data_IF_712943037102
#
_entry.id   IF_712943037102
#
_cell.length_a   1.000
_cell.length_b   1.000
_cell.length_c   1.000
_cell.angle_alpha   90.00
_cell.angle_beta   90.00
_cell.angle_gamma   90.00
#
_symmetry.space_group_name_H-M   'P 1'
#
loop_
_entity.id
_entity.type
_entity.pdbx_description
1 polymer ?
#
# COMPACT_ATOMS: atom_id res chain seq x y z
N UNK A 1 -4.82 -24.86 91.14
CA UNK A 1 -3.40 -24.93 91.83
C UNK A 1 -3.18 -24.53 90.02
N UNK A 2 -3.24 -23.12 90.11
CA UNK A 2 -2.46 -22.43 88.60
C UNK A 2 -0.66 -22.07 89.31
N UNK A 3 0.16 -23.05 88.79
CA UNK A 3 1.49 -22.05 89.02
C UNK A 3 1.72 -21.30 87.82
N UNK A 4 1.99 -19.62 88.88
CA UNK A 4 2.20 -18.77 87.99
C UNK A 4 3.95 -19.09 87.99
N UNK A 5 4.48 -19.50 86.91
CA UNK A 5 5.74 -19.80 86.31
C UNK A 5 6.83 -18.47 86.59
N UNK A 6 7.57 -18.28 87.71
CA UNK A 6 8.29 -16.92 87.38
C UNK A 6 9.51 -16.91 86.50
N UNK A 7 9.33 -16.27 85.50
CA UNK A 7 10.22 -16.37 84.18
C UNK A 7 11.33 -15.33 84.78
N UNK A 8 12.95 -15.42 84.92
CA UNK A 8 13.61 -14.57 85.07
C UNK A 8 13.82 -13.86 83.82
N UNK A 9 14.61 -12.35 84.10
CA UNK A 9 14.78 -11.35 83.18
C UNK A 9 15.34 -11.86 81.86
N UNK A 10 16.04 -12.84 82.35
CA UNK A 10 17.17 -13.51 80.98
C UNK A 10 15.98 -14.43 80.24
N UNK A 11 14.92 -15.10 80.70
CA UNK A 11 14.49 -16.02 80.14
C UNK A 11 13.40 -15.30 79.37
N UNK A 12 12.57 -14.40 79.75
CA UNK A 12 11.84 -13.27 79.13
C UNK A 12 12.07 -12.62 78.15
N UNK A 13 13.69 -11.77 77.83
CA UNK A 13 14.52 -11.95 76.88
C UNK A 13 14.93 -12.62 75.72
N UNK A 14 15.04 -13.55 76.04
CA UNK A 14 15.71 -14.77 75.15
C UNK A 14 14.43 -15.23 74.39
N UNK A 15 12.93 -15.47 74.44
CA UNK A 15 11.57 -16.02 74.07
C UNK A 15 11.18 -14.54 73.09
N UNK A 16 11.43 -12.80 73.85
CA UNK A 16 11.11 -12.19 73.06
C UNK A 16 12.07 -11.98 71.53
N UNK A 17 13.21 -12.39 71.74
CA UNK A 17 14.41 -12.43 71.04
C UNK A 17 14.14 -13.65 69.71
N UNK A 18 13.81 -14.56 70.14
CA UNK A 18 12.71 -15.85 69.81
C UNK A 18 11.95 -15.03 68.46
N UNK A 19 10.71 -14.83 69.09
CA UNK A 19 9.57 -14.00 68.95
C UNK A 19 9.96 -13.56 67.55
N UNK A 20 10.68 -12.31 67.80
CA UNK A 20 11.10 -11.30 66.98
C UNK A 20 11.59 -11.88 65.59
N UNK A 21 12.95 -13.26 65.98
CA UNK A 21 13.96 -14.18 64.90
C UNK A 21 12.80 -14.22 63.86
N UNK A 22 11.44 -15.44 64.54
CA UNK A 22 10.88 -15.93 63.61
C UNK A 22 10.13 -14.91 62.85
N UNK A 23 9.29 -13.65 63.66
CA UNK A 23 8.67 -12.26 62.90
C UNK A 23 9.14 -11.98 61.16
N UNK A 24 10.96 -11.89 61.86
CA UNK A 24 11.87 -11.35 60.76
C UNK A 24 12.35 -13.03 59.56
N UNK A 25 12.22 -13.43 60.32
CA UNK A 25 12.31 -14.61 59.16
C UNK A 25 10.99 -15.17 57.99
N UNK A 26 9.68 -14.41 58.64
CA UNK A 26 8.39 -15.00 57.79
C UNK A 26 8.30 -13.75 57.20
N UNK A 27 8.57 -12.52 57.62
CA UNK A 27 8.74 -11.34 56.96
C UNK A 27 9.62 -11.57 55.31
N UNK A 28 11.06 -11.81 55.89
CA UNK A 28 11.71 -12.25 54.79
C UNK A 28 11.18 -13.04 53.69
N UNK A 29 10.43 -14.35 53.87
CA UNK A 29 9.93 -15.49 53.35
C UNK A 29 8.87 -14.49 52.20
N UNK A 30 7.73 -13.97 53.16
CA UNK A 30 6.86 -13.22 52.28
C UNK A 30 7.47 -11.57 51.29
N UNK A 31 8.14 -11.14 51.84
CA UNK A 31 9.24 -10.70 50.99
C UNK A 31 10.09 -11.38 49.45
N UNK A 32 10.05 -12.08 49.88
CA UNK A 32 11.10 -12.86 48.44
C UNK A 32 9.93 -13.50 47.44
N UNK A 33 8.65 -14.22 48.25
CA UNK A 33 7.33 -14.50 47.53
C UNK A 33 7.30 -12.97 46.31
N UNK A 34 6.91 -11.72 46.89
CA UNK A 34 6.83 -10.96 46.26
C UNK A 34 7.70 -10.47 45.03
N UNK A 35 9.13 -10.81 45.13
CA UNK A 35 9.91 -10.46 44.23
C UNK A 35 10.32 -10.79 43.48
N UNK A 36 9.70 -12.67 43.47
CA UNK A 36 9.36 -13.38 42.83
C UNK A 36 8.27 -12.91 41.78
N UNK A 37 7.29 -12.84 42.20
CA UNK A 37 6.06 -12.72 41.40
C UNK A 37 6.28 -11.32 41.13
N UNK A 38 6.66 -10.67 41.28
CA UNK A 38 6.90 -8.81 40.60
C UNK A 38 8.12 -9.38 39.12
N UNK A 39 9.06 -10.18 39.09
CA UNK A 39 10.02 -10.88 38.60
C UNK A 39 9.19 -11.49 37.64
N UNK A 40 8.36 -12.34 37.66
CA UNK A 40 7.10 -13.20 37.19
C UNK A 40 6.47 -12.22 36.05
N UNK A 41 5.92 -10.55 37.04
CA UNK A 41 5.15 -10.31 36.09
C UNK A 41 5.61 -9.56 35.28
N UNK A 42 7.00 -8.90 35.25
CA UNK A 42 8.15 -8.00 34.71
C UNK A 42 8.12 -9.10 33.07
N UNK A 43 8.45 -10.29 33.46
CA UNK A 43 8.32 -10.96 32.18
C UNK A 43 7.44 -11.34 31.60
N UNK A 44 6.35 -11.47 32.63
CA UNK A 44 5.23 -11.63 30.97
C UNK A 44 4.80 -10.18 30.42
N UNK A 45 5.02 -9.26 30.65
CA UNK A 45 4.95 -7.93 30.83
C UNK A 45 6.01 -7.59 29.16
N UNK A 46 6.85 -8.14 29.21
CA UNK A 46 7.95 -7.96 28.38
C UNK A 46 7.30 -8.75 27.10
N UNK A 47 6.76 -10.04 27.27
CA UNK A 47 6.47 -11.15 26.10
C UNK A 47 5.01 -10.30 25.58
N UNK A 48 4.03 -9.93 26.66
CA UNK A 48 3.06 -8.97 26.28
C UNK A 48 3.66 -8.28 25.25
N UNK A 49 4.27 -7.21 25.24
CA UNK A 49 5.21 -6.04 24.45
C UNK A 49 5.85 -6.41 23.04
N UNK A 50 6.56 -7.38 23.34
CA UNK A 50 7.33 -7.82 22.19
C UNK A 50 6.31 -8.31 21.20
N UNK A 51 5.40 -9.18 21.96
CA UNK A 51 4.03 -9.61 20.60
C UNK A 51 2.78 -8.54 20.09
N UNK A 52 2.70 -7.39 20.60
CA UNK A 52 2.21 -6.57 20.29
C UNK A 52 2.58 -5.79 19.29
N UNK A 53 4.14 -5.07 19.28
CA UNK A 53 4.74 -4.78 18.49
C UNK A 53 5.31 -5.32 17.26
N UNK A 54 5.12 -7.52 17.32
CA UNK A 54 5.01 -8.31 15.69
C UNK A 54 3.76 -7.97 15.22
N UNK A 55 2.68 -8.24 16.43
CA UNK A 55 1.60 -8.01 15.84
C UNK A 55 1.06 -6.66 14.86
N UNK A 56 1.15 -5.24 15.71
CA UNK A 56 1.73 -4.16 14.56
C UNK A 56 1.86 -4.00 13.22
N UNK A 57 3.28 -4.40 13.40
CA UNK A 57 4.17 -4.39 12.12
C UNK A 57 3.75 -5.08 11.35
N UNK A 58 2.88 -6.45 11.44
CA UNK A 58 2.13 -7.21 10.53
C UNK A 58 1.20 -6.64 10.19
N UNK A 59 -0.24 -5.83 11.03
CA UNK A 59 -0.93 -4.91 10.16
C UNK A 59 -0.73 -3.95 9.84
N UNK A 60 0.16 -3.01 10.31
CA UNK A 60 0.98 -2.29 9.05
C UNK A 60 1.64 -2.35 7.87
N UNK A 61 2.12 -3.80 7.21
CA UNK A 61 2.24 -4.35 6.36
C UNK A 61 0.96 -5.06 5.75
N UNK A 62 0.03 -5.72 6.60
CA UNK A 62 -1.11 -6.09 5.97
C UNK A 62 -2.16 -4.67 4.98
N UNK A 63 -1.90 -3.26 6.10
CA UNK A 63 -2.68 -2.44 5.40
C UNK A 63 -2.21 -1.88 3.93
N UNK A 64 -0.54 -1.97 4.10
CA UNK A 64 0.14 -1.25 2.85
C UNK A 64 -0.53 -2.67 2.03
N UNK A 65 -0.77 -3.65 2.04
CA UNK A 65 -0.93 -4.29 1.08
C UNK A 65 -2.41 -4.84 0.24
N UNK A 66 -3.59 -4.16 1.14
CA UNK A 66 -4.87 -4.45 0.88
C UNK A 66 -5.58 -2.96 0.73
N UNK A 67 -4.97 -1.84 1.18
CA UNK A 67 -5.51 -0.35 0.57
C UNK A 67 -5.27 -0.04 -0.54
N UNK A 68 -5.04 -0.47 -1.38
CA UNK A 68 -4.73 -0.16 -2.62
C UNK A 68 -5.99 -0.59 -3.80
N UNK A 69 -5.81 0.10 -4.62
CA UNK A 69 -6.79 0.09 -5.92
C UNK A 69 -7.35 -1.46 -6.43
N UNK A 70 -6.00 -2.36 -6.26
CA UNK A 70 -6.45 -3.47 -6.73
C UNK A 70 -6.99 -4.59 -5.74
N UNK A 71 -7.15 -4.21 -4.81
CA UNK A 71 -7.58 -5.24 -3.33
C UNK A 71 -9.17 -5.08 -3.63
N UNK A 72 -9.62 -6.36 -3.43
CA UNK A 72 -10.76 -6.81 -3.45
C UNK A 72 -12.28 -5.86 -2.74
N UNK A 73 -11.49 -4.93 -1.68
CA UNK A 73 -12.40 -4.22 -1.69
C UNK A 73 -12.91 -3.26 -2.15
N UNK A 74 -11.85 -2.43 -2.98
CA UNK A 74 -11.66 -1.67 -3.97
C UNK A 74 -12.16 -2.13 -5.60
N UNK A 75 -12.80 -3.08 -5.82
CA UNK A 75 -13.04 -3.44 -7.05
C UNK A 75 -13.90 -2.56 -7.94
N UNK A 76 -15.23 -2.44 -7.58
CA UNK A 76 -15.86 -1.57 -7.95
C UNK A 76 -15.19 0.33 -7.99
N UNK A 77 -14.47 0.70 -7.12
CA UNK A 77 -13.36 1.98 -7.93
C UNK A 77 -12.04 1.44 -8.55
N UNK A 78 -11.51 0.15 -8.75
CA UNK A 78 -11.14 -0.49 -9.94
C UNK A 78 -11.48 -0.39 -11.45
N UNK A 79 -12.97 -0.60 -11.36
CA UNK A 79 -13.96 -1.10 -12.13
C UNK A 79 -14.13 0.60 -12.80
N UNK A 80 -14.56 1.80 -11.78
CA UNK A 80 -14.53 3.05 -12.54
C UNK A 80 -13.49 3.88 -12.72
N UNK A 81 -12.21 3.59 -11.99
CA UNK A 81 -10.99 3.75 -12.97
C UNK A 81 -10.47 3.20 -14.24
N UNK A 82 -10.94 2.20 -14.73
CA UNK A 82 -10.57 1.57 -16.03
C UNK A 82 -11.65 1.88 -16.76
N UNK A 83 -13.08 2.80 -16.39
CA UNK A 83 -13.82 3.02 -17.31
C UNK A 83 -13.04 4.48 -17.49
N UNK A 84 -12.70 5.01 -16.37
CA UNK A 84 -12.13 6.85 -16.49
C UNK A 84 -10.84 6.67 -17.60
N UNK A 85 -10.22 6.04 -17.12
CA UNK A 85 -9.30 5.73 -18.59
C UNK A 85 -9.39 5.80 -20.09
N UNK A 86 -10.10 4.59 -20.20
CA UNK A 86 -10.85 4.28 -21.39
C UNK A 86 -11.95 5.08 -22.11
N UNK A 87 -12.32 5.74 -20.83
CA UNK A 87 -13.47 7.68 -21.73
C UNK A 87 -12.28 8.31 -21.94
N UNK A 88 -11.34 8.60 -21.25
CA UNK A 88 -10.75 9.31 -21.34
C UNK A 88 -9.73 9.15 -22.80
N UNK A 89 -9.66 7.85 -23.17
CA UNK A 89 -8.45 7.41 -24.45
C UNK A 89 -9.18 7.92 -25.84
N UNK A 90 -10.72 7.21 -25.31
CA UNK A 90 -11.80 7.55 -26.44
C UNK A 90 -11.89 8.52 -26.82
N UNK A 91 -11.89 9.81 -25.87
CA UNK A 91 -12.24 11.35 -25.81
C UNK A 91 -11.40 11.94 -26.85
N UNK A 92 -10.00 11.37 -26.80
CA UNK A 92 -8.90 11.33 -27.51
C UNK A 92 -8.95 11.08 -29.41
N UNK A 93 -10.01 10.26 -29.92
CA UNK A 93 -10.45 10.25 -31.24
C UNK A 93 -11.66 10.79 -31.32
N UNK A 94 -12.13 11.79 -30.71
CA UNK A 94 -13.22 12.67 -30.73
C UNK A 94 -14.25 11.15 -31.17
N UNK A 95 -14.32 10.03 -29.88
CA UNK A 95 -15.50 8.93 -29.72
C UNK A 95 -15.37 8.38 -31.03
N UNK A 96 -15.06 8.46 -31.98
CA UNK A 96 -14.59 8.02 -33.44
C UNK A 96 -13.86 6.63 -33.23
N UNK A 97 -14.52 5.32 -33.88
CA UNK A 97 -13.69 4.43 -34.52
C UNK A 97 -12.84 4.25 -35.47
N UNK A 98 -13.40 4.69 -36.70
CA UNK A 98 -13.22 4.17 -38.33
C UNK A 98 -12.22 5.42 -38.41
N UNK A 99 -11.72 6.34 -37.74
CA UNK A 99 -10.55 6.84 -38.04
C UNK A 99 -9.59 6.46 -38.05
N UNK A 100 -7.92 6.86 -38.88
CA UNK A 100 -6.74 6.25 -38.87
C UNK A 100 -6.09 6.03 -37.87
N UNK A 101 -6.07 7.33 -37.05
CA UNK A 101 -5.67 7.56 -35.36
C UNK A 101 -6.13 6.00 -34.47
N UNK A 102 -7.56 5.86 -34.60
CA UNK A 102 -8.23 5.38 -33.58
C UNK A 102 -7.23 3.81 -34.03
N UNK A 103 -7.30 3.21 -35.28
CA UNK A 103 -7.20 2.03 -35.59
C UNK A 103 -5.33 2.01 -35.41
N UNK A 104 -4.93 3.24 -35.34
CA UNK A 104 -3.23 2.87 -35.21
C UNK A 104 -2.87 2.73 -33.57
N UNK A 105 -3.61 3.80 -33.20
CA UNK A 105 -2.91 4.35 -31.55
C UNK A 105 -3.64 3.36 -30.57
N UNK A 106 -5.38 3.36 -30.83
CA UNK A 106 -6.23 3.62 -29.39
C UNK A 106 -5.74 1.83 -28.82
N UNK A 107 -4.94 1.08 -29.42
CA UNK A 107 -4.38 -0.68 -28.50
C UNK A 107 -3.84 0.16 -27.85
N UNK A 108 -2.07 0.78 -28.04
CA UNK A 108 -1.38 1.67 -27.80
C UNK A 108 -1.90 2.20 -26.44
N UNK A 109 -2.41 3.37 -26.31
CA UNK A 109 -2.76 4.53 -25.74
C UNK A 109 -3.41 3.58 -24.86
N UNK A 110 -4.30 3.27 -24.62
CA UNK A 110 -5.39 2.11 -23.67
C UNK A 110 -3.99 1.12 -22.47
N UNK A 111 -3.01 1.07 -23.24
CA UNK A 111 -2.09 0.44 -22.11
C UNK A 111 -1.40 1.69 -21.72
N UNK A 112 -0.71 2.71 -22.33
CA UNK A 112 0.04 3.76 -21.71
C UNK A 112 -0.39 4.69 -20.82
N UNK A 113 -1.60 5.05 -20.93
CA UNK A 113 -2.04 5.55 -19.69
C UNK A 113 -2.08 5.33 -18.46
N UNK A 114 -2.55 3.87 -18.05
CA UNK A 114 -2.07 3.15 -16.94
C UNK A 114 -0.28 3.55 -16.68
N UNK A 115 0.44 3.06 -17.71
CA UNK A 115 1.94 3.18 -16.88
C UNK A 115 2.11 5.12 -16.76
N UNK A 116 1.51 5.40 -17.55
CA UNK A 116 1.50 6.84 -16.94
C UNK A 116 1.27 7.32 -15.78
N UNK A 117 -0.01 6.49 -15.25
CA UNK A 117 -0.55 7.20 -13.85
C UNK A 117 0.66 6.48 -12.79
N UNK A 118 1.21 5.15 -13.29
CA UNK A 118 2.06 3.94 -12.48
C UNK A 118 3.59 5.37 -12.44
N UNK A 119 4.15 5.82 -13.45
CA UNK A 119 4.98 6.85 -13.28
C UNK A 119 4.89 7.89 -13.06
N UNK A 120 3.81 9.01 -12.59
CA UNK A 120 3.25 10.25 -12.32
C UNK A 120 3.20 9.73 -10.89
N UNK A 121 2.98 8.89 -9.85
CA UNK A 121 2.95 8.36 -8.76
C UNK A 121 3.81 7.85 -8.15
N UNK A 122 4.79 7.79 -8.63
CA UNK A 122 5.96 6.46 -8.76
C UNK A 122 5.18 4.98 -7.62
N UNK A 123 5.05 4.64 -8.69
CA UNK A 123 4.70 3.36 -8.35
C UNK A 123 5.17 2.08 -9.61
N UNK A 124 5.51 1.13 -8.61
CA UNK A 124 5.76 0.09 -10.14
C UNK A 124 4.44 -0.39 -10.31
N UNK A 125 3.39 -0.44 -10.47
CA UNK A 125 1.95 -0.28 -11.15
C UNK A 125 0.93 0.50 -10.76
N UNK A 126 0.10 0.54 -11.44
CA UNK A 126 -0.85 2.20 -10.97
C UNK A 126 -2.37 0.79 -10.29
N UNK A 127 -2.07 -0.82 -10.20
CA UNK A 127 -2.44 -1.07 -9.47
C UNK A 127 -2.32 -1.02 -7.66
N UNK A 128 -1.19 -0.33 -7.54
CA UNK A 128 -0.64 0.02 -6.40
C UNK A 128 -1.05 1.64 -5.60
N UNK A 129 -2.05 2.56 -6.73
CA UNK A 129 -2.94 3.43 -6.72
C UNK A 129 -3.53 3.02 -4.85
N UNK A 130 -3.01 4.17 -3.87
CA UNK A 130 -3.67 4.43 -2.52
C UNK A 130 -4.77 4.33 -2.25
N UNK A 131 -5.33 3.32 -1.68
CA UNK A 131 -6.80 4.31 -1.23
C UNK A 131 -6.86 4.35 0.32
N UNK A 132 -6.00 5.15 0.59
CA UNK A 132 -5.98 5.74 2.00
C UNK A 132 -6.39 7.14 1.56
N UNK A 133 -7.84 7.37 2.35
CA UNK A 133 -8.68 8.23 2.42
C UNK A 133 -9.10 8.80 1.27
N UNK A 134 -9.80 7.48 0.77
CA UNK A 134 -9.71 8.16 -1.04
C UNK A 134 -11.27 9.05 -0.93
N UNK A 135 -11.81 9.46 -0.36
CA UNK A 135 -12.84 10.05 0.13
C UNK A 135 -12.72 11.63 -0.22
N UNK A 136 -11.25 12.02 0.16
CA UNK A 136 -10.43 12.90 0.18
C UNK A 136 -10.01 13.52 -1.06
N UNK A 137 -10.23 14.87 -1.32
CA UNK A 137 -9.73 15.62 -2.89
C UNK A 137 -8.34 15.24 -3.05
N UNK A 138 -7.51 15.24 -1.65
CA UNK A 138 -6.24 15.15 -1.65
C UNK A 138 -5.11 13.80 -1.65
N UNK A 139 -6.67 12.85 -1.50
CA UNK A 139 -6.01 11.94 -2.26
C UNK A 139 -5.31 11.39 -3.33
N UNK A 140 -4.42 10.31 -3.42
CA UNK A 140 -3.94 9.93 -4.37
C UNK A 140 -4.50 9.24 -4.98
N UNK A 141 -6.09 8.44 -4.68
CA UNK A 141 -7.09 8.12 -6.08
C UNK A 141 -7.74 9.24 -6.60
N UNK A 142 -8.18 10.56 -5.60
CA UNK A 142 -8.38 11.52 -6.46
C UNK A 142 -7.61 12.73 -7.37
N UNK A 143 -6.27 12.66 -6.89
CA UNK A 143 -5.35 12.81 -7.67
C UNK A 143 -5.41 12.44 -9.10
N UNK A 144 -4.94 10.71 -8.83
CA UNK A 144 -4.93 9.67 -10.07
C UNK A 144 -6.20 10.00 -11.10
N UNK A 145 -7.76 10.31 -10.95
CA UNK A 145 -8.65 10.25 -11.19
C UNK A 145 -8.25 11.55 -12.04
N UNK A 146 -7.55 12.55 -11.77
CA UNK A 146 -7.90 14.22 -12.49
C UNK A 146 -6.74 14.04 -13.26
N UNK A 147 -5.75 13.54 -12.85
CA UNK A 147 -4.08 13.10 -14.15
C UNK A 147 -5.26 12.37 -15.15
N UNK A 148 -5.54 11.33 -14.61
CA UNK A 148 -6.20 10.80 -16.25
C UNK A 148 -7.57 12.13 -17.28
N UNK A 149 -8.19 12.44 -16.28
CA UNK A 149 -9.38 13.63 -16.56
C UNK A 149 -8.18 14.44 -17.92
N UNK A 150 -7.28 14.90 -17.61
CA UNK A 150 -6.71 15.23 -18.03
C UNK A 150 -5.43 14.65 -19.18
N UNK A 151 -5.33 13.86 -19.24
CA UNK A 151 -4.31 12.53 -19.53
C UNK A 151 -3.82 12.92 -21.61
N UNK A 152 -2.75 13.29 -22.06
CA UNK A 152 -3.10 13.20 -23.44
C UNK A 152 -1.31 12.53 -23.42
N UNK A 153 -1.23 11.47 -24.30
CA UNK A 153 0.14 11.15 -24.81
C UNK A 153 0.98 11.99 -24.85
N UNK A 154 2.19 12.18 -24.81
CA UNK A 154 3.64 12.62 -25.18
C UNK A 154 3.64 12.32 -26.62
N UNK A 155 3.97 13.75 -27.48
CA UNK A 155 4.60 13.85 -28.54
C UNK A 155 5.88 12.77 -28.95
N UNK A 156 6.74 12.50 -28.26
CA UNK A 156 8.05 11.75 -28.36
C UNK A 156 7.08 10.34 -28.56
N UNK A 157 6.25 9.75 -27.47
CA UNK A 157 5.73 8.35 -27.64
C UNK A 157 5.25 8.19 -28.91
N UNK A 158 4.20 9.38 -29.40
CA UNK A 158 3.33 8.73 -31.12
C UNK A 158 4.25 9.17 -31.61
N UNK A 159 5.29 9.13 -31.76
CA UNK A 159 6.78 9.47 -32.89
C UNK A 159 7.50 8.15 -32.96
N UNK A 160 7.44 7.62 -31.60
CA UNK A 160 8.14 6.06 -31.58
C UNK A 160 7.24 5.14 -32.01
N UNK A 161 6.28 5.49 -31.85
CA UNK A 161 5.08 4.25 -32.22
C UNK A 161 4.89 4.68 -34.19
N UNK A 162 4.78 5.94 -34.32
CA UNK A 162 4.85 5.53 -35.52
C UNK A 162 5.99 5.40 -36.32
N UNK A 163 7.29 5.42 -36.32
CA UNK A 163 8.32 4.67 -36.35
C UNK A 163 8.32 3.41 -36.23
N UNK A 164 8.14 2.78 -35.17
CA UNK A 164 7.67 1.22 -35.20
C UNK A 164 6.62 0.75 -36.26
N UNK A 165 5.66 1.05 -36.28
CA UNK A 165 4.30 1.23 -37.30
C UNK A 165 4.96 1.45 -38.61
N UNK A 166 6.16 1.97 -39.46
CA UNK A 166 6.76 2.03 -40.20
C UNK A 166 7.57 0.78 -40.68
N UNK A 167 8.40 0.34 -39.84
CA UNK A 167 9.33 -0.82 -39.98
C UNK A 167 8.83 -1.55 -40.12
N UNK A 168 7.23 -1.93 -39.21
CA UNK A 168 6.65 -3.43 -39.39
C UNK A 168 5.78 -3.31 -40.43
N UNK A 169 5.59 -1.98 -41.35
CA UNK A 169 4.97 -2.00 -42.65
C UNK A 169 6.33 -2.79 -43.63
N UNK A 170 7.26 -2.30 -43.29
CA UNK A 170 8.42 -2.44 -44.31
C UNK A 170 8.86 -3.59 -44.43
N UNK A 171 8.45 -4.42 -43.18
CA UNK A 171 8.88 -5.38 -42.76
C UNK A 171 7.73 -6.47 -43.09
N UNK A 172 7.01 -6.47 -43.67
CA UNK A 172 5.47 -6.80 -44.09
C UNK A 172 5.08 -7.67 -42.66
N UNK A 173 5.44 -7.43 -41.68
CA UNK A 173 4.53 -7.46 -40.77
C UNK A 173 3.44 -6.99 -39.99
N UNK A 174 3.01 -5.76 -40.39
CA UNK A 174 1.88 -4.80 -40.12
C UNK A 174 0.58 -5.52 -41.19
N UNK A 175 -0.16 -5.58 -40.15
CA UNK A 175 -1.65 -5.83 -40.82
C UNK A 175 -2.18 -4.75 -42.26
N UNK A 176 -2.95 -5.78 -43.05
CA UNK A 176 -3.28 -5.05 -44.16
C UNK A 176 -4.17 -3.78 -43.44
N UNK A 177 -4.90 -3.55 -43.01
CA UNK A 177 -6.27 -2.94 -42.37
C UNK A 177 -5.25 -1.22 -41.40
N UNK A 178 -4.06 -1.99 -40.73
CA UNK A 178 -3.27 -0.74 -40.38
C UNK A 178 -1.97 -0.12 -41.35
N UNK A 179 -2.04 -1.40 -42.22
CA UNK A 179 -0.75 -0.52 -43.32
C UNK A 179 -1.89 0.65 -44.40
N UNK A 180 -3.08 0.64 -43.83
CA UNK A 180 -3.86 1.30 -44.71
C UNK A 180 -4.47 2.88 -44.29
N UNK A 181 -4.51 2.19 -42.88
CA UNK A 181 -4.47 3.32 -41.90
C UNK A 181 -3.33 4.10 -41.58
N UNK A 182 -2.02 3.69 -41.51
CA UNK A 182 -0.77 4.30 -41.54
C UNK A 182 -0.28 4.85 -43.02
N UNK A 183 -1.00 4.41 -43.55
CA UNK A 183 -0.34 5.54 -45.14
C UNK A 183 -1.47 6.67 -45.26
N UNK A 184 -2.73 6.44 -45.06
CA UNK A 184 -3.53 7.78 -44.87
C UNK A 184 -3.23 9.16 -43.91
N UNK A 185 -2.85 8.53 -42.44
CA UNK A 185 -2.47 8.73 -41.15
C UNK A 185 -1.16 9.59 -41.81
N UNK A 186 -0.22 9.06 -42.63
CA UNK A 186 1.50 10.07 -42.73
C UNK A 186 0.56 11.06 -44.02
N UNK A 187 -0.18 10.56 -44.82
CA UNK A 187 -0.62 11.84 -45.88
C UNK A 187 -1.28 12.90 -45.21
N UNK A 188 -1.99 12.66 -44.07
CA UNK A 188 -2.63 14.15 -43.39
C UNK A 188 -2.76 14.62 -42.55
N UNK A 189 -0.93 13.77 -41.85
CA UNK A 189 -0.11 14.52 -40.57
C UNK A 189 1.19 14.88 -41.13
N UNK A 190 1.42 15.54 -42.36
CA UNK A 190 2.82 15.47 -43.28
C UNK A 190 3.83 14.12 -43.00
N UNK A 191 3.32 13.31 -43.22
CA UNK A 191 4.47 12.31 -42.97
C UNK A 191 4.71 12.18 -41.22
N UNK A 192 3.49 12.39 -40.12
CA UNK A 192 3.59 11.93 -38.64
C UNK A 192 4.64 13.19 -37.99
N UNK A 193 4.30 14.33 -38.99
CA UNK A 193 5.12 15.33 -37.86
C UNK A 193 4.53 16.16 -36.95
N UNK A 194 2.62 16.22 -37.29
CA UNK A 194 1.77 16.52 -36.80
C UNK A 194 1.20 15.57 -35.55
N UNK A 195 1.62 16.00 -34.33
CA UNK A 195 0.57 14.88 -33.24
C UNK A 195 -0.97 15.64 -33.38
N UNK A 196 -1.45 14.50 -33.38
CA UNK A 196 -2.84 15.29 -33.64
C UNK A 196 -4.05 14.89 -32.42
N UNK A 197 -3.15 14.63 -31.28
CA UNK A 197 -3.51 14.68 -29.92
C UNK A 197 -3.02 15.53 -29.15
N UNK A 198 -2.63 16.97 -29.36
CA UNK A 198 -2.18 17.96 -28.89
C UNK A 198 -2.78 19.57 -29.59
#
# INVERSE_FOLDING_TARGET
>A
METTRDMSISEIIMDSQMILANSQQDTNKVLQRLCDAIKKQGETMNGIVEEQTKQKASIDKLEKNTNVICSPFHSKRKRNFNKLCKTRVWQLFNNEKDTPEYILFSHFLFKKIYGDVASHFDLDTWHDISMKNYESEMSMYSQAKEFVTCWTPSDWYIKECIKGMIEQRDNGILKPERCRALTEYLKITNHGEINPFC
#
